data_IF_178757367846
#
_entry.id   IF_178757367846
#
_cell.length_a   1.000
_cell.length_b   1.000
_cell.length_c   1.000
_cell.angle_alpha   90.00
_cell.angle_beta   90.00
_cell.angle_gamma   90.00
#
_symmetry.space_group_name_H-M   'P 1'
#
loop_
_entity.id
_entity.type
_entity.pdbx_description
1 polymer ?
#
# COMPACT_ATOMS: atom_id res chain seq x y z
N UNK A 1 -28.43 11.12 -18.55
CA UNK A 1 -27.72 9.66 -18.64
C UNK A 1 -27.60 9.20 -16.94
N UNK A 2 -28.00 8.73 -16.23
CA UNK A 2 -27.78 8.57 -15.42
C UNK A 2 -26.91 7.40 -15.13
N UNK A 3 -25.96 7.80 -14.39
CA UNK A 3 -24.22 6.85 -14.20
C UNK A 3 -24.82 5.86 -13.03
N UNK A 4 -24.38 4.64 -13.67
CA UNK A 4 -24.72 3.24 -12.57
C UNK A 4 -24.03 3.39 -11.44
N UNK A 5 -24.28 3.30 -10.35
CA UNK A 5 -23.36 3.52 -9.04
C UNK A 5 -23.36 2.17 -8.84
N UNK A 6 -22.28 1.54 -8.17
CA UNK A 6 -21.74 -0.12 -7.88
C UNK A 6 -21.33 0.20 -6.36
N UNK A 7 -21.31 -0.80 -5.75
CA UNK A 7 -21.25 -1.82 -4.46
C UNK A 7 -19.91 -2.19 -4.58
N UNK A 8 -19.07 -2.23 -3.36
CA UNK A 8 -18.00 -2.71 -3.70
C UNK A 8 -18.23 -3.95 -1.96
N UNK A 9 -17.61 -4.82 -2.33
CA UNK A 9 -17.07 -6.60 -1.01
C UNK A 9 -16.39 -6.22 -1.01
N UNK A 10 -15.75 -6.78 0.48
CA UNK A 10 -14.52 -7.33 0.80
C UNK A 10 -14.38 -7.79 2.37
N UNK A 11 -14.40 -8.99 2.25
CA UNK A 11 -14.57 -9.98 3.65
C UNK A 11 -15.71 -10.02 4.30
N UNK A 12 -16.49 -9.68 3.56
CA UNK A 12 -18.19 -9.38 4.03
C UNK A 12 -18.51 -8.13 4.01
N UNK A 13 -17.86 -6.89 4.66
CA UNK A 13 -17.94 -5.47 4.57
C UNK A 13 -18.48 -4.92 2.86
N UNK A 14 -19.24 -4.44 3.16
CA UNK A 14 -20.30 -3.56 1.79
C UNK A 14 -20.21 -2.37 2.03
N UNK A 15 -19.53 -1.40 1.08
CA UNK A 15 -19.40 -0.31 0.93
C UNK A 15 -19.51 0.30 -0.33
N UNK A 16 -20.08 1.57 -0.22
CA UNK A 16 -20.69 2.21 -1.26
C UNK A 16 -22.24 2.81 -1.61
N UNK A 17 -22.80 3.01 -2.41
CA UNK A 17 -22.52 3.06 -3.84
C UNK A 17 -21.56 4.56 -4.38
N UNK A 18 -20.67 3.75 -5.26
CA UNK A 18 -19.52 4.70 -5.73
C UNK A 18 -19.85 5.09 -7.26
N UNK A 19 -19.49 5.93 -8.50
CA UNK A 19 -19.45 6.02 -9.74
C UNK A 19 -18.00 5.21 -10.30
N UNK A 20 -18.30 4.88 -11.45
CA UNK A 20 -17.14 4.02 -11.84
C UNK A 20 -15.98 4.62 -11.96
N UNK A 21 -15.74 6.05 -12.15
CA UNK A 21 -14.87 6.40 -12.41
C UNK A 21 -13.77 6.39 -10.90
N UNK A 22 -14.38 6.68 -9.40
CA UNK A 22 -14.05 6.69 -8.49
C UNK A 22 -13.19 4.83 -8.21
N UNK A 23 -13.85 3.78 -8.88
CA UNK A 23 -13.46 2.36 -8.65
C UNK A 23 -12.09 2.64 -9.42
N UNK A 24 -11.90 3.08 -10.74
CA UNK A 24 -11.13 3.31 -11.43
C UNK A 24 -9.70 3.29 -10.69
N UNK A 25 -10.11 4.98 -10.30
CA UNK A 25 -8.75 5.73 -10.01
C UNK A 25 -8.16 4.71 -8.52
N UNK A 26 -9.22 3.49 -7.36
CA UNK A 26 -8.74 3.29 -6.46
C UNK A 26 -7.80 1.70 -7.18
N UNK A 27 -8.17 1.20 -8.29
CA UNK A 27 -7.78 0.10 -8.57
C UNK A 27 -6.17 0.68 -9.12
N UNK A 28 -6.26 1.85 -9.70
CA UNK A 28 -4.89 1.92 -10.28
C UNK A 28 -3.75 2.92 -9.06
N UNK A 29 -4.35 3.43 -7.49
CA UNK A 29 -3.25 3.86 -7.14
C UNK A 29 -3.41 2.52 -5.82
N UNK A 30 -4.23 1.22 -6.27
CA UNK A 30 -3.87 -0.06 -5.23
C UNK A 30 -5.02 0.11 -3.96
N UNK A 31 -5.55 1.08 -3.62
CA UNK A 31 -6.37 0.93 -2.58
C UNK A 31 -7.00 -0.15 -2.51
N UNK A 32 -7.59 -0.74 -4.22
CA UNK A 32 -8.86 -2.08 -3.95
C UNK A 32 -7.81 -3.09 -4.80
N UNK A 33 -8.34 -4.13 -4.89
CA UNK A 33 -7.61 -5.23 -5.99
C UNK A 33 -8.26 -5.99 -6.64
N UNK A 34 -8.26 -6.50 -7.45
CA UNK A 34 -9.07 -7.53 -8.58
C UNK A 34 -9.79 -8.20 -8.34
N UNK A 35 -9.52 -8.68 -6.82
CA UNK A 35 -10.13 -9.84 -5.99
C UNK A 35 -11.55 -9.30 -5.01
N UNK A 36 -11.62 -7.89 -5.27
CA UNK A 36 -12.91 -7.40 -4.30
C UNK A 36 -13.62 -7.53 -5.41
N UNK A 37 -15.32 -7.51 -4.73
CA UNK A 37 -16.81 -8.11 -5.43
C UNK A 37 -17.01 -6.79 -5.33
N UNK A 38 -17.95 -6.73 -6.81
CA UNK A 38 -18.60 -5.59 -6.97
C UNK A 38 -20.08 -5.89 -7.45
N UNK A 39 -21.18 -5.47 -7.01
CA UNK A 39 -22.67 -5.63 -7.34
C UNK A 39 -22.83 -4.22 -7.58
N UNK A 40 -24.51 -4.17 -8.48
CA UNK A 40 -25.59 -3.20 -8.61
C UNK A 40 -26.36 -2.98 -8.04
N UNK A 41 -26.77 -4.19 -6.92
CA UNK A 41 -28.27 -3.97 -6.27
C UNK A 41 -27.53 -4.91 -5.49
N UNK A 42 -26.67 -5.12 -4.65
CA UNK A 42 -26.30 -5.63 -3.46
C UNK A 42 -26.65 -7.06 -3.04
N UNK A 43 -27.20 -7.62 -4.30
CA UNK A 43 -27.42 -9.15 -4.60
C UNK A 43 -26.63 -10.20 -4.94
N UNK A 44 -26.24 -9.90 -6.29
CA UNK A 44 -25.50 -10.74 -7.22
C UNK A 44 -23.99 -9.96 -7.05
N UNK A 45 -23.22 -10.92 -6.98
CA UNK A 45 -21.92 -10.22 -6.57
C UNK A 45 -21.17 -10.95 -7.24
N UNK A 46 -19.56 -10.23 -7.77
CA UNK A 46 -18.71 -10.90 -8.86
C UNK A 46 -17.60 -10.37 -8.39
N UNK A 47 -16.56 -10.92 -8.89
CA UNK A 47 -15.01 -9.92 -8.45
C UNK A 47 -14.73 -9.63 -9.58
N UNK A 48 -13.93 -8.21 -9.41
CA UNK A 48 -13.74 -7.38 -10.46
C UNK A 48 -13.10 -7.67 -11.41
N UNK A 49 -12.30 -8.64 -11.25
CA UNK A 49 -11.10 -9.65 -11.98
C UNK A 49 -12.49 -10.00 -13.16
N UNK A 50 -13.52 -10.71 -12.83
CA UNK A 50 -14.42 -11.49 -13.76
C UNK A 50 -15.78 -10.55 -14.42
N UNK A 51 -15.66 -9.65 -13.52
CA UNK A 51 -16.69 -8.75 -14.32
C UNK A 51 -16.33 -7.53 -15.08
N UNK A 52 -14.93 -8.03 -15.93
CA UNK A 52 -14.10 -6.95 -17.00
C UNK A 52 -14.65 -5.60 -17.48
N UNK A 53 -15.27 -4.78 -16.31
CA UNK A 53 -15.44 -3.52 -16.19
C UNK A 53 -14.68 -2.76 -15.79
N UNK A 54 -13.94 -2.88 -15.49
CA UNK A 54 -13.03 -2.09 -14.28
C UNK A 54 -11.11 -2.49 -14.66
N UNK A 55 -10.48 -3.72 -15.34
CA UNK A 55 -9.58 -3.92 -15.85
C UNK A 55 -8.70 -2.93 -17.24
N UNK A 56 -7.76 -2.48 -16.84
CA UNK A 56 -7.03 -1.71 -17.51
C UNK A 56 -6.25 -2.71 -18.29
N UNK A 57 -6.66 -2.56 -20.07
CA UNK A 57 -5.83 -3.12 -20.91
C UNK A 57 -4.50 -3.85 -20.73
N UNK A 58 -4.41 -5.03 -20.52
CA UNK A 58 -2.82 -5.81 -20.89
C UNK A 58 -3.27 -6.40 -22.10
N UNK A 59 -3.32 -5.18 -23.26
CA UNK A 59 -3.49 -5.54 -24.83
C UNK A 59 -2.01 -6.43 -25.13
N UNK A 60 -1.98 -7.88 -25.21
CA UNK A 60 -1.31 -8.71 -25.96
C UNK A 60 -2.52 -9.01 -26.59
N UNK A 61 -3.25 -8.39 -27.61
CA UNK A 61 -3.82 -9.70 -28.65
C UNK A 61 -5.14 -9.76 -28.19
N UNK A 62 -6.09 -9.11 -28.43
CA UNK A 62 -7.63 -9.68 -28.96
C UNK A 62 -8.03 -8.69 -29.70
N UNK A 63 -8.54 -8.52 -30.98
CA UNK A 63 -9.37 -7.44 -31.32
C UNK A 63 -10.67 -7.23 -31.10
N UNK A 64 -11.28 -6.64 -29.86
CA UNK A 64 -12.89 -6.30 -29.47
C UNK A 64 -13.36 -5.89 -31.09
N UNK A 65 -14.13 -6.67 -31.92
CA UNK A 65 -15.18 -6.55 -32.38
C UNK A 65 -16.35 -6.21 -31.56
N UNK A 66 -17.18 -5.30 -32.28
CA UNK A 66 -18.20 -4.39 -31.94
C UNK A 66 -19.11 -4.48 -30.90
N UNK A 67 -19.32 -4.22 -29.80
CA UNK A 67 -20.00 -4.56 -28.45
C UNK A 67 -21.41 -4.85 -28.76
N UNK A 68 -22.30 -5.63 -29.42
CA UNK A 68 -23.38 -5.66 -30.27
C UNK A 68 -23.74 -7.33 -29.57
N UNK A 69 -23.41 -8.32 -29.21
CA UNK A 69 -23.43 -10.29 -29.06
C UNK A 69 -24.49 -9.98 -28.74
N UNK A 70 -25.46 -10.69 -29.14
CA UNK A 70 -26.80 -11.53 -28.24
C UNK A 70 -26.02 -12.73 -27.88
N UNK A 71 -24.82 -13.58 -28.09
CA UNK A 71 -24.13 -14.64 -28.37
C UNK A 71 -24.28 -15.32 -26.81
N UNK A 72 -23.53 -14.67 -26.05
CA UNK A 72 -23.33 -15.10 -24.71
C UNK A 72 -24.31 -15.60 -23.85
N UNK A 73 -25.54 -15.04 -24.15
CA UNK A 73 -27.04 -15.09 -23.30
C UNK A 73 -27.46 -16.29 -23.88
N UNK A 74 -27.82 -16.55 -25.10
CA UNK A 74 -28.13 -18.06 -26.14
C UNK A 74 -26.99 -19.16 -25.36
N UNK A 75 -25.80 -18.97 -25.38
CA UNK A 75 -24.97 -20.35 -24.84
C UNK A 75 -25.62 -20.46 -23.68
N UNK A 76 -25.58 -19.75 -22.47
CA UNK A 76 -25.74 -20.11 -21.13
C UNK A 76 -27.69 -20.79 -20.97
N UNK A 77 -28.43 -20.58 -22.00
CA UNK A 77 -29.66 -21.25 -21.65
C UNK A 77 -29.57 -22.50 -22.30
N UNK A 78 -29.04 -23.05 -23.75
CA UNK A 78 -28.11 -23.93 -23.98
C UNK A 78 -28.01 -25.44 -23.34
N UNK A 79 -27.09 -24.96 -22.29
CA UNK A 79 -26.48 -25.65 -21.22
C UNK A 79 -26.94 -26.03 -20.25
N UNK A 80 -28.36 -25.29 -19.99
CA UNK A 80 -29.39 -25.51 -18.77
C UNK A 80 -30.45 -26.33 -19.42
N UNK A 81 -31.18 -26.43 -20.92
CA UNK A 81 -31.70 -27.50 -21.18
C UNK A 81 -31.22 -29.13 -21.36
N UNK A 82 -29.63 -29.09 -21.67
CA UNK A 82 -29.29 -30.32 -21.68
C UNK A 82 -29.18 -31.03 -20.58
N UNK A 83 -29.18 -30.05 -19.26
CA UNK A 83 -29.38 -30.87 -17.75
C UNK A 83 -30.65 -31.29 -17.38
N UNK A 84 -31.38 -31.32 -17.57
CA UNK A 84 -33.22 -31.24 -17.75
C UNK A 84 -33.44 -32.75 -17.64
N UNK A 85 -33.07 -32.76 -19.66
CA UNK A 85 -33.10 -34.20 -20.26
C UNK A 85 -32.75 -35.36 -19.79
N UNK A 86 -31.87 -35.05 -18.75
CA UNK A 86 -30.73 -36.03 -18.72
C UNK A 86 -31.67 -37.18 -17.10
N UNK A 87 -32.37 -35.93 -16.37
CA UNK A 87 -32.87 -36.41 -15.07
C UNK A 87 -34.34 -37.41 -15.49
N UNK A 88 -34.78 -37.02 -16.40
CA UNK A 88 -36.05 -38.05 -16.99
C UNK A 88 -35.69 -39.06 -17.28
N UNK A 89 -34.47 -39.60 -17.83
CA UNK A 89 -33.83 -41.00 -17.91
C UNK A 89 -34.02 -42.25 -16.75
N UNK A 90 -33.86 -41.61 -15.66
CA UNK A 90 -33.69 -42.49 -14.65
C UNK A 90 -34.72 -43.41 -13.73
N UNK A 91 -36.05 -42.85 -14.04
CA UNK A 91 -36.95 -43.21 -13.50
C UNK A 91 -37.57 -44.49 -14.18
N UNK A 92 -37.07 -44.87 -15.14
CA UNK A 92 -37.66 -46.54 -15.91
C UNK A 92 -36.39 -47.60 -15.92
N UNK A 93 -36.35 -48.21 -15.19
CA UNK A 93 -35.24 -49.26 -15.42
C UNK A 93 -35.24 -50.63 -14.56
N UNK A 94 -36.38 -51.55 -15.42
CA UNK A 94 -36.44 -52.71 -14.88
C UNK A 94 -35.64 -53.67 -14.62
N UNK A 95 -35.46 -55.21 -14.05
CA UNK A 95 -34.93 -55.76 -13.76
C UNK A 95 -33.33 -56.41 -14.54
N UNK A 96 -33.21 -56.21 -15.56
CA UNK A 96 -31.75 -56.49 -16.42
C UNK A 96 -30.58 -55.61 -16.37
N UNK A 97 -31.17 -54.69 -15.56
CA UNK A 97 -30.13 -53.61 -15.63
C UNK A 97 -28.90 -53.99 -14.33
N UNK A 98 -29.55 -55.06 -13.27
CA UNK A 98 -28.95 -55.19 -11.92
C UNK A 98 -27.79 -56.49 -12.62
N UNK A 99 -28.08 -57.18 -13.43
CA UNK A 99 -27.04 -58.31 -13.86
C UNK A 99 -26.03 -57.45 -14.82
N UNK A 100 -26.42 -56.76 -15.81
CA UNK A 100 -25.29 -55.87 -16.66
C UNK A 100 -24.16 -55.27 -15.54
N UNK A 101 -25.66 -54.66 -14.25
CA UNK A 101 -24.19 -53.76 -13.71
C UNK A 101 -23.40 -54.78 -12.99
N UNK A 102 -24.14 -55.85 -12.63
CA UNK A 102 -22.95 -56.56 -11.66
C UNK A 102 -21.91 -57.60 -12.83
N UNK A 103 -22.22 -57.86 -13.25
CA UNK A 103 -20.78 -57.71 -14.88
C UNK A 103 -20.13 -56.76 -15.09
N UNK A 104 -20.42 -55.81 -15.26
CA UNK A 104 -19.91 -54.34 -15.36
C UNK A 104 -18.93 -53.52 -14.05
N UNK A 105 -19.85 -54.46 -13.22
CA UNK A 105 -18.63 -54.16 -11.83
C UNK A 105 -17.40 -55.13 -11.85
N UNK A 106 -17.78 -56.30 -12.16
CA UNK A 106 -17.02 -56.72 -11.60
C UNK A 106 -15.90 -56.92 -12.81
N UNK A 107 -16.24 -56.45 -14.29
CA UNK A 107 -14.97 -56.17 -15.04
C UNK A 107 -14.26 -54.70 -14.55
N UNK A 108 -15.28 -54.03 -13.80
CA UNK A 108 -14.05 -52.48 -13.48
C UNK A 108 -13.10 -52.97 -12.13
N UNK A 109 -13.62 -53.64 -11.04
CA UNK A 109 -12.79 -54.59 -10.31
C UNK A 109 -11.48 -55.37 -11.16
N UNK A 110 -11.66 -56.13 -12.04
CA UNK A 110 -11.01 -56.34 -12.89
C UNK A 110 -9.60 -55.81 -13.67
N UNK A 111 -10.31 -54.50 -14.20
CA UNK A 111 -9.90 -53.92 -14.99
C UNK A 111 -8.70 -52.77 -13.80
N UNK A 112 -9.48 -52.71 -12.65
CA UNK A 112 -8.95 -51.92 -11.87
C UNK A 112 -7.26 -52.41 -10.99
N UNK A 113 -7.82 -54.06 -10.66
CA UNK A 113 -6.86 -54.86 -10.17
C UNK A 113 -5.68 -54.62 -11.02
N UNK A 114 -5.89 -54.86 -12.61
CA UNK A 114 -4.85 -54.88 -13.42
C UNK A 114 -4.19 -53.54 -13.76
N UNK A 115 -4.71 -52.87 -13.49
CA UNK A 115 -4.10 -50.64 -13.89
C UNK A 115 -3.35 -51.07 -13.00
N UNK A 116 -3.96 -51.25 -11.24
CA UNK A 116 -2.50 -51.31 -10.52
C UNK A 116 -1.78 -51.94 -10.39
N UNK A 117 -1.68 -53.19 -10.92
CA UNK A 117 -0.71 -54.04 -10.98
C UNK A 117 0.41 -53.53 -12.23
N UNK A 118 -0.23 -52.83 -13.11
CA UNK A 118 0.61 -52.12 -14.32
C UNK A 118 1.22 -50.68 -13.75
N UNK A 119 0.49 -50.02 -13.01
CA UNK A 119 0.90 -48.87 -12.25
C UNK A 119 1.96 -48.73 -11.37
N UNK A 120 1.74 -50.29 -10.46
CA UNK A 120 2.82 -50.48 -9.97
C UNK A 120 4.03 -50.71 -10.51
N UNK A 121 3.95 -51.48 -11.57
CA UNK A 121 5.12 -52.33 -12.35
C UNK A 121 5.53 -50.75 -13.28
N UNK A 122 5.64 -50.09 -13.49
CA UNK A 122 5.67 -48.65 -14.06
C UNK A 122 6.00 -47.75 -13.00
N UNK A 123 5.81 -47.16 -11.72
CA UNK A 123 6.45 -46.68 -10.70
C UNK A 123 7.81 -47.39 -10.46
N UNK A 124 7.27 -48.62 -10.07
CA UNK A 124 9.11 -49.44 -9.64
C UNK A 124 10.51 -48.99 -10.97
N UNK A 125 9.90 -49.17 -12.27
CA UNK A 125 10.80 -48.18 -13.19
C UNK A 125 11.58 -47.45 -13.41
N UNK A 126 11.23 -46.56 -12.82
CA UNK A 126 11.61 -44.55 -12.95
C UNK A 126 12.40 -43.87 -11.83
N UNK A 127 13.35 -44.22 -11.35
CA UNK A 127 14.20 -43.78 -10.54
C UNK A 127 14.53 -42.47 -10.66
N UNK A 128 14.61 -42.35 -11.97
CA UNK A 128 14.99 -41.01 -13.18
C UNK A 128 14.03 -39.70 -12.69
N UNK A 129 12.39 -40.41 -12.03
CA UNK A 129 11.47 -38.90 -11.85
C UNK A 129 12.35 -38.42 -10.72
N UNK A 130 12.02 -39.28 -9.90
CA UNK A 130 13.02 -38.49 -8.68
C UNK A 130 14.17 -37.92 -8.35
N UNK A 131 15.26 -38.48 -9.51
CA UNK A 131 16.21 -37.16 -9.96
C UNK A 131 16.01 -36.16 -10.43
N UNK A 132 15.09 -36.36 -11.42
CA UNK A 132 14.18 -34.92 -12.24
C UNK A 132 13.76 -34.11 -11.18
N UNK A 133 12.84 -34.05 -10.29
CA UNK A 133 12.33 -33.34 -8.95
C UNK A 133 13.66 -33.02 -7.97
N UNK A 134 14.18 -33.49 -7.88
CA UNK A 134 15.80 -33.49 -7.20
C UNK A 134 16.04 -32.06 -7.86
N UNK A 135 16.53 -32.39 -9.13
CA UNK A 135 17.53 -31.54 -9.88
C UNK A 135 16.56 -30.15 -9.76
N UNK A 136 15.19 -30.47 -10.24
CA UNK A 136 14.41 -29.14 -10.12
C UNK A 136 14.35 -28.30 -8.97
N UNK A 137 14.03 -28.73 -8.02
CA UNK A 137 14.10 -28.27 -6.53
C UNK A 137 15.73 -28.10 -5.95
N UNK A 138 16.96 -28.21 -6.93
CA UNK A 138 18.57 -27.94 -6.27
C UNK A 138 18.14 -26.46 -7.29
N UNK A 139 18.11 -26.61 -8.58
CA UNK A 139 18.14 -25.43 -9.44
C UNK A 139 16.74 -24.09 -8.66
N UNK A 140 15.79 -24.58 -8.44
CA UNK A 140 14.79 -23.77 -7.80
C UNK A 140 15.40 -23.02 -6.33
N UNK A 141 16.50 -23.89 -6.12
CA UNK A 141 16.84 -23.21 -4.90
C UNK A 141 18.05 -22.64 -4.44
N UNK A 142 19.01 -22.69 -6.00
CA UNK A 142 19.98 -22.50 -6.69
C UNK A 142 19.54 -20.42 -7.00
N UNK A 143 18.57 -20.79 -7.68
CA UNK A 143 17.39 -19.34 -8.53
C UNK A 143 17.62 -18.79 -7.12
N UNK A 144 16.43 -19.22 -6.22
CA UNK A 144 16.69 -18.65 -4.94
C UNK A 144 17.72 -18.15 -3.99
N UNK A 145 18.67 -18.75 -3.71
CA UNK A 145 19.99 -18.30 -3.57
C UNK A 145 20.19 -17.38 -4.45
N UNK A 146 20.58 -17.08 -5.39
CA UNK A 146 20.53 -16.43 -6.34
C UNK A 146 20.06 -14.80 -6.24
N UNK A 147 18.50 -15.04 -6.29
CA UNK A 147 17.54 -14.11 -5.98
C UNK A 147 17.64 -13.75 -4.55
N UNK A 148 18.39 -14.12 -3.23
CA UNK A 148 18.39 -13.41 -1.95
C UNK A 148 19.70 -12.81 -2.24
N UNK A 149 20.98 -13.85 -3.12
CA UNK A 149 22.09 -13.38 -2.67
C UNK A 149 22.27 -11.58 -4.01
N UNK A 150 21.68 -11.43 -4.85
CA UNK A 150 21.18 -10.47 -5.62
C UNK A 150 20.61 -9.48 -4.96
N UNK A 151 19.45 -9.19 -4.16
CA UNK A 151 18.92 -8.64 -2.97
C UNK A 151 19.92 -8.25 -2.00
N UNK A 152 21.19 -9.16 -1.69
CA UNK A 152 21.98 -8.71 -0.20
C UNK A 152 22.95 -7.05 -1.33
N UNK A 153 23.13 -6.66 -2.62
CA UNK A 153 23.55 -5.82 -3.12
C UNK A 153 22.86 -4.25 -3.24
N UNK A 154 21.81 -4.24 -2.96
CA UNK A 154 20.29 -3.01 -2.51
C UNK A 154 20.16 -2.34 -1.28
N UNK A 155 20.83 -3.49 -0.20
CA UNK A 155 20.46 -2.72 1.18
C UNK A 155 21.27 -1.64 1.26
N UNK A 156 22.42 -1.17 0.22
CA UNK A 156 23.12 0.35 0.35
C UNK A 156 21.82 1.43 -0.18
N UNK A 157 21.19 1.77 0.51
CA UNK A 157 20.24 2.81 0.60
C UNK A 157 21.01 3.99 -0.21
N UNK A 158 20.22 3.99 -1.78
CA UNK A 158 20.50 5.05 -2.13
C UNK A 158 18.48 4.93 -2.25
N UNK A 159 17.98 5.66 -1.37
CA UNK A 159 17.28 6.35 -1.11
C UNK A 159 17.95 7.60 -1.98
N UNK A 160 17.61 7.90 -2.62
CA UNK A 160 18.04 9.55 -3.82
C UNK A 160 17.87 10.35 -2.83
N UNK A 161 18.76 10.78 -1.58
CA UNK A 161 18.59 11.73 -0.84
C UNK A 161 18.58 12.91 -1.77
N UNK A 162 17.49 13.52 -1.88
CA UNK A 162 17.11 14.88 -2.24
C UNK A 162 18.13 15.80 -1.99
N UNK A 163 18.75 15.85 -3.27
CA UNK A 163 20.09 16.33 -3.00
C UNK A 163 20.34 17.62 -2.10
N UNK A 164 20.87 17.73 -1.11
CA UNK A 164 21.13 18.77 -0.37
C UNK A 164 21.71 20.09 -1.40
N UNK A 165 20.90 20.99 -1.15
CA UNK A 165 21.23 22.62 -1.40
C UNK A 165 21.32 23.92 -1.18
N UNK A 166 22.25 23.71 -0.69
CA UNK A 166 22.71 25.31 0.23
C UNK A 166 22.38 26.21 -0.56
N UNK A 167 22.53 26.67 -1.77
CA UNK A 167 22.34 27.71 -2.27
C UNK A 167 20.69 27.84 -2.92
N UNK A 168 20.15 26.82 -3.05
CA UNK A 168 18.73 26.96 -3.24
C UNK A 168 17.87 27.91 -2.75
N UNK A 169 17.15 28.59 -3.17
CA UNK A 169 16.12 29.79 -2.15
C UNK A 169 15.40 28.97 -0.91
N UNK A 170 14.74 29.86 -0.28
CA UNK A 170 13.99 29.84 0.66
C UNK A 170 12.35 28.86 -0.01
N UNK A 171 12.32 27.86 0.48
CA UNK A 171 11.06 27.58 -0.45
C UNK A 171 10.40 26.08 0.11
N UNK A 172 9.34 25.55 -0.21
CA UNK A 172 8.39 24.69 0.48
C UNK A 172 9.24 23.31 -0.13
N UNK A 173 9.82 22.81 0.87
CA UNK A 173 10.56 21.47 0.71
C UNK A 173 12.21 21.74 0.25
N UNK A 174 12.37 22.82 0.34
CA UNK A 174 13.55 22.72 0.55
C UNK A 174 14.67 21.82 1.31
N UNK A 175 15.79 21.31 0.42
CA UNK A 175 16.49 20.31 1.34
C UNK A 175 18.25 21.40 1.45
N UNK A 176 18.10 22.31 2.82
CA UNK A 176 19.37 22.18 3.39
C UNK A 176 20.12 21.67 4.55
N UNK A 177 19.90 20.54 4.72
CA UNK A 177 20.41 19.45 5.71
C UNK A 177 22.03 19.39 5.20
N UNK A 178 22.18 20.03 6.77
CA UNK A 178 23.69 20.04 7.12
C UNK A 178 24.03 21.34 6.49
N UNK A 179 23.87 22.32 5.88
CA UNK A 179 24.09 23.02 5.79
C UNK A 179 24.10 24.29 6.59
N UNK A 180 25.32 25.47 6.27
CA UNK A 180 25.22 26.83 7.09
C UNK A 180 24.53 28.01 6.60
N UNK A 181 23.85 28.08 7.69
CA UNK A 181 23.15 29.34 7.33
C UNK A 181 22.70 30.48 8.86
N UNK A 182 24.32 30.58 8.94
CA UNK A 182 23.85 31.23 9.84
C UNK A 182 23.70 32.92 9.87
N UNK A 183 23.20 33.36 10.65
CA UNK A 183 22.75 34.94 10.62
C UNK A 183 22.18 35.45 9.31
N UNK A 184 21.35 34.44 8.99
CA UNK A 184 20.69 34.25 7.43
C UNK A 184 19.42 35.01 7.78
N UNK A 185 18.87 36.64 7.09
CA UNK A 185 17.82 37.17 6.97
C UNK A 185 16.54 36.49 6.32
N UNK A 186 15.73 35.80 6.96
CA UNK A 186 14.95 34.80 6.49
C UNK A 186 13.14 34.59 6.59
N UNK A 187 13.01 36.30 7.22
CA UNK A 187 12.22 36.64 8.06
C UNK A 187 11.13 36.65 6.89
N UNK A 188 9.55 35.96 7.28
CA UNK A 188 8.35 35.67 6.14
C UNK A 188 8.79 34.42 5.05
N UNK A 189 9.08 33.86 5.34
CA UNK A 189 9.37 32.76 4.21
C UNK A 189 8.58 31.52 4.26
N UNK A 190 8.30 31.38 3.27
CA UNK A 190 7.47 29.95 3.19
C UNK A 190 8.40 28.81 2.94
N UNK A 191 8.65 27.91 3.67
CA UNK A 191 9.44 26.65 4.09
C UNK A 191 8.91 25.47 4.52
N UNK A 192 8.07 25.22 4.06
CA UNK A 192 7.11 24.05 4.73
C UNK A 192 7.39 23.09 4.45
N UNK A 193 7.49 22.05 4.82
CA UNK A 193 8.18 20.01 4.98
C UNK A 193 9.83 20.68 4.48
N UNK A 194 10.21 21.54 4.93
CA UNK A 194 11.47 21.81 4.71
C UNK A 194 12.51 20.57 5.08
N UNK A 195 13.18 20.28 4.48
CA UNK A 195 14.53 19.24 4.94
C UNK A 195 15.80 20.28 5.59
N UNK A 196 15.74 20.09 7.28
CA UNK A 196 16.76 21.37 7.67
C UNK A 196 17.57 20.30 8.65
N UNK A 197 17.54 19.25 8.30
CA UNK A 197 18.07 18.29 9.80
C UNK A 197 19.71 18.56 9.80
N UNK A 198 20.15 18.99 11.19
CA UNK A 198 21.94 19.39 11.23
C UNK A 198 21.72 20.52 10.45
N UNK A 199 20.79 21.31 10.23
CA UNK A 199 21.58 22.83 9.63
C UNK A 199 21.83 23.81 10.49
N UNK A 200 23.04 24.82 10.49
CA UNK A 200 23.31 25.54 11.10
C UNK A 200 22.36 27.22 11.03
N UNK A 201 21.75 27.35 11.61
CA UNK A 201 20.37 28.60 11.98
C UNK A 201 21.16 29.51 12.99
N UNK A 202 22.40 29.55 13.37
CA UNK A 202 22.39 30.13 14.84
C UNK A 202 22.64 31.77 14.99
N UNK A 203 21.94 32.30 15.35
CA UNK A 203 21.53 34.13 15.27
C UNK A 203 20.62 34.42 13.93
N UNK A 204 20.17 33.39 13.48
CA UNK A 204 19.34 33.81 12.10
C UNK A 204 18.29 34.42 12.29
N UNK A 205 17.32 35.08 11.86
CA UNK A 205 15.76 36.06 11.62
C UNK A 205 15.09 35.24 11.14
N UNK A 206 14.38 34.27 11.73
CA UNK A 206 12.94 33.64 10.64
C UNK A 206 11.81 34.18 11.49
N UNK A 207 11.60 35.11 11.81
CA UNK A 207 10.66 36.36 12.24
C UNK A 207 9.16 36.18 11.24
N UNK A 208 8.02 35.12 11.93
CA UNK A 208 6.55 34.88 11.02
C UNK A 208 7.15 34.15 9.67
N UNK A 209 8.11 33.20 10.11
CA UNK A 209 8.31 32.14 8.82
C UNK A 209 7.82 31.31 8.84
N UNK A 210 6.92 30.60 7.68
CA UNK A 210 6.47 29.44 7.97
C UNK A 210 7.06 28.39 7.84
N UNK A 211 7.24 27.33 8.42
CA UNK A 211 7.94 26.16 8.81
C UNK A 211 7.21 25.07 9.29
N UNK A 212 6.04 25.03 9.13
CA UNK A 212 4.87 23.88 9.00
C UNK A 212 6.02 22.85 8.47
N UNK A 213 5.64 21.65 9.16
CA UNK A 213 6.00 20.16 9.31
C UNK A 213 7.54 20.06 8.85
N UNK A 214 8.58 20.73 9.29
CA UNK A 214 9.79 20.99 8.95
C UNK A 214 10.50 20.15 9.61
N UNK A 215 11.29 19.16 8.69
CA UNK A 215 12.36 18.27 9.41
C UNK A 215 13.75 19.19 10.06
N UNK A 216 13.90 19.54 11.28
CA UNK A 216 15.08 20.36 11.66
C UNK A 216 15.57 19.25 13.08
N UNK A 217 15.76 18.42 12.86
CA UNK A 217 15.90 16.81 13.82
C UNK A 217 17.86 17.31 13.87
N UNK A 218 18.24 17.68 15.02
CA UNK A 218 19.76 17.67 15.13
C UNK A 218 20.29 19.11 14.61
N UNK A 219 19.08 20.31 14.45
CA UNK A 219 19.25 21.66 14.00
C UNK A 219 20.09 22.41 15.19
N UNK A 220 21.19 23.49 14.36
CA UNK A 220 21.65 24.31 15.70
C UNK A 220 20.96 25.88 15.60
N UNK A 221 19.78 26.09 15.96
CA UNK A 221 19.04 27.38 16.14
C UNK A 221 19.22 28.09 17.57
N UNK A 222 20.87 28.51 17.79
CA UNK A 222 21.26 28.85 19.13
C UNK A 222 20.46 30.53 18.68
N UNK A 223 19.95 31.34 19.69
CA UNK A 223 19.57 32.60 19.63
C UNK A 223 19.17 32.95 18.09
N UNK A 224 18.18 31.92 17.68
CA UNK A 224 17.07 32.19 16.28
C UNK A 224 16.07 32.77 16.50
N UNK A 225 15.61 34.68 15.86
CA UNK A 225 14.20 34.76 16.27
C UNK A 225 13.08 34.17 15.53
N UNK A 226 12.29 33.31 16.17
CA UNK A 226 11.44 32.67 15.64
C UNK A 226 10.22 33.23 15.90
N UNK A 227 10.22 34.24 16.32
CA UNK A 227 8.66 34.88 16.70
C UNK A 227 7.59 34.88 15.82
N UNK A 228 6.41 34.53 15.99
CA UNK A 228 5.26 34.73 15.56
C UNK A 228 5.37 33.80 14.08
N UNK A 229 6.38 32.66 14.15
CA UNK A 229 6.87 31.49 13.14
C UNK A 229 6.03 30.83 13.41
N UNK A 230 5.51 29.94 12.05
CA UNK A 230 4.52 28.67 12.31
C UNK A 230 5.48 27.49 11.98
N UNK A 231 5.28 26.44 13.21
CA UNK A 231 6.36 25.50 12.96
C UNK A 231 5.16 24.11 13.45
N UNK A 232 4.14 24.61 13.42
CA UNK A 232 3.09 22.99 13.39
C UNK A 232 3.51 22.05 13.43
N UNK A 233 3.71 20.98 13.72
CA UNK A 233 3.89 19.59 13.28
C UNK A 233 5.31 19.09 12.81
N UNK A 234 6.55 20.06 12.96
CA UNK A 234 7.32 20.21 13.20
C UNK A 234 8.76 19.35 13.86
N UNK A 235 9.65 18.63 13.09
CA UNK A 235 10.41 17.95 13.88
C UNK A 235 11.47 18.59 14.41
N UNK A 236 11.72 18.99 15.98
CA UNK A 236 12.83 19.88 16.63
C UNK A 236 13.54 18.70 17.64
N UNK A 237 13.62 16.95 16.91
CA UNK A 237 14.16 16.35 17.78
C UNK A 237 15.90 16.67 18.17
N UNK A 238 16.35 16.61 19.81
CA UNK A 238 17.91 17.02 19.81
C UNK A 238 18.53 18.55 19.09
N UNK A 239 17.45 19.31 19.01
CA UNK A 239 17.64 20.68 18.29
C UNK A 239 18.19 21.30 19.62
N UNK A 240 19.22 22.09 19.12
CA UNK A 240 19.80 23.20 20.62
C UNK A 240 19.09 24.37 20.34
N UNK A 241 18.40 24.99 21.12
CA UNK A 241 16.95 26.05 20.65
C UNK A 241 17.66 26.89 22.02
N UNK A 242 18.57 27.14 21.89
CA UNK A 242 19.34 27.70 23.25
C UNK A 242 19.20 29.35 23.04
N UNK A 243 18.52 30.06 24.25
CA UNK A 243 18.59 31.71 23.52
C UNK A 243 17.29 31.96 22.49
N UNK A 244 17.11 30.60 21.79
CA UNK A 244 15.69 31.01 20.44
C UNK A 244 14.62 31.87 21.17
N UNK A 245 14.18 32.82 20.23
CA UNK A 245 12.71 33.64 21.12
C UNK A 245 11.68 32.84 19.95
N UNK A 246 10.80 32.38 20.44
CA UNK A 246 9.60 31.53 19.79
C UNK A 246 8.29 32.40 20.04
N UNK A 247 8.52 33.71 20.77
CA UNK A 247 6.95 34.84 21.03
C UNK A 247 6.07 34.73 20.22
N UNK A 248 4.66 34.55 20.21
CA UNK A 248 3.61 34.26 19.83
C UNK A 248 4.12 33.15 18.60
N UNK A 249 4.83 32.01 18.19
CA UNK A 249 4.87 31.47 17.57
C UNK A 249 3.70 30.19 18.26
N UNK A 250 3.50 29.45 16.51
CA UNK A 250 2.93 28.09 17.04
C UNK A 250 3.52 27.30 16.50
N UNK A 251 4.07 26.09 17.71
CA UNK A 251 4.56 24.93 17.99
C UNK A 251 3.25 23.76 17.61
N UNK A 252 2.23 23.73 17.81
CA UNK A 252 1.01 22.99 17.75
C UNK A 252 1.54 21.17 17.20
N UNK A 253 1.64 20.10 18.08
CA UNK A 253 1.82 19.43 17.39
C UNK A 253 3.43 18.94 17.10
N UNK A 254 4.14 20.35 17.37
CA UNK A 254 5.69 19.77 16.82
C UNK A 254 6.34 19.05 18.12
N UNK A 255 7.50 18.60 17.79
CA UNK A 255 8.08 17.29 18.49
C UNK A 255 9.64 18.03 19.03
N UNK A 256 9.79 18.48 19.93
CA UNK A 256 10.93 18.93 20.74
C UNK A 256 11.61 17.90 22.13
N UNK A 257 11.24 16.65 21.75
CA UNK A 257 12.17 15.45 22.43
C UNK A 257 13.54 15.65 22.10
N UNK A 258 14.48 15.86 23.59
CA UNK A 258 16.04 15.85 24.28
C UNK A 258 16.09 17.62 22.82
N UNK A 259 15.46 18.42 22.79
CA UNK A 259 15.80 19.65 22.69
C UNK A 259 16.46 20.58 23.38
N UNK A 260 17.18 21.29 23.24
CA UNK A 260 18.38 22.10 24.85
C UNK A 260 17.47 23.69 24.49
N UNK A 261 16.54 23.77 25.65
CA UNK A 261 15.33 24.49 26.09
C UNK A 261 15.79 25.56 26.63
N UNK A 262 17.32 26.07 27.27
CA UNK A 262 17.47 26.96 28.36
C UNK A 262 18.02 28.02 27.67
N UNK A 263 17.19 29.33 28.34
CA UNK A 263 17.05 30.33 28.06
C UNK A 263 16.10 31.26 26.99
N UNK A 264 15.32 30.19 26.49
CA UNK A 264 13.98 30.45 25.39
C UNK A 264 12.94 31.12 25.69
N UNK A 265 12.76 32.24 25.36
CA UNK A 265 11.65 32.71 25.14
C UNK A 265 9.91 32.38 24.65
N UNK A 266 9.38 32.25 24.97
CA UNK A 266 8.23 31.31 25.08
C UNK A 266 6.73 31.99 24.98
N UNK A 267 7.05 33.18 25.18
CA UNK A 267 5.89 34.31 25.36
C UNK A 267 4.58 34.36 24.96
N UNK A 268 3.23 33.82 24.83
CA UNK A 268 2.27 33.38 24.20
C UNK A 268 2.83 32.10 22.65
N UNK A 269 3.56 31.47 22.96
CA UNK A 269 3.80 30.49 22.01
C UNK A 269 2.84 29.83 22.18
N UNK A 270 2.21 28.74 21.47
CA UNK A 270 1.30 27.70 21.72
C UNK A 270 1.79 26.31 21.08
N UNK A 271 1.24 25.82 22.08
CA UNK A 271 2.52 24.44 21.92
C UNK A 271 1.49 22.82 22.40
N UNK A 272 -0.27 23.25 22.16
CA UNK A 272 -1.15 22.07 21.25
C UNK A 272 -0.57 21.24 20.88
N UNK A 273 -0.63 19.92 22.11
CA UNK A 273 0.23 18.70 21.66
C UNK A 273 1.25 18.18 20.95
N UNK A 274 1.99 19.05 21.65
CA UNK A 274 3.63 19.47 20.99
C UNK A 274 4.13 18.14 22.04
N UNK A 275 5.08 17.47 21.74
CA UNK A 275 6.10 16.73 22.21
C UNK A 275 7.07 17.46 23.16
N UNK A 276 7.00 17.69 24.72
CA UNK A 276 7.86 18.02 24.73
C UNK A 276 9.70 17.69 25.09
N UNK A 277 10.50 18.50 25.76
CA UNK A 277 12.39 18.03 25.83
C UNK A 277 11.88 16.46 26.88
N UNK A 278 11.28 16.31 27.67
CA UNK A 278 11.48 14.76 28.51
C UNK A 278 10.74 14.20 27.73
N UNK A 279 9.74 14.18 26.21
CA UNK A 279 8.73 13.21 26.07
C UNK A 279 7.53 13.26 26.72
N UNK A 280 7.07 14.09 27.39
CA UNK A 280 5.56 14.15 27.86
C UNK A 280 4.73 14.93 26.42
N UNK A 281 3.76 15.05 26.25
CA UNK A 281 2.93 15.41 25.76
C UNK A 281 2.16 16.75 26.42
N UNK A 282 2.04 17.74 25.87
CA UNK A 282 1.35 18.84 25.96
C UNK A 282 0.13 19.17 26.14
N UNK A 283 -0.54 19.65 26.56
CA UNK A 283 -2.20 19.83 26.59
C UNK A 283 -3.01 20.18 25.52
N UNK A 284 -3.91 20.46 25.51
CA UNK A 284 -4.81 21.12 25.07
C UNK A 284 -4.75 22.64 25.50
N UNK A 285 -4.61 23.89 25.12
CA UNK A 285 -4.50 25.41 25.21
C UNK A 285 -3.33 25.62 25.95
N UNK A 286 -2.22 24.47 25.78
CA UNK A 286 -0.63 25.23 26.47
C UNK A 286 -0.23 26.25 25.86
N UNK A 287 -0.17 27.12 26.28
CA UNK A 287 0.21 28.32 25.76
C UNK A 287 1.87 28.99 26.77
N UNK A 288 2.62 29.11 25.94
CA UNK A 288 3.86 29.50 26.63
C UNK A 288 4.50 28.64 27.27
N UNK A 289 4.52 27.63 28.04
CA UNK A 289 4.72 26.16 28.80
C UNK A 289 3.96 25.21 28.45
N UNK A 290 4.64 24.33 28.23
CA UNK A 290 3.78 22.79 28.37
C UNK A 290 3.14 22.28 29.80
N UNK A 291 1.88 22.60 29.82
CA UNK A 291 1.41 21.89 31.16
C UNK A 291 0.44 20.82 30.70
#
# INVERSE_FOLDING_TARGET
MTQSLWFLRFEGRIVGPYPPGRIREWLRDGSITPQWEISLDERDWLSIQDSGQFCEDHTQGIPLGNANSITWQREREKARHRWLDEDSRIETAEPQVAEHAEQARRSLEQDHLRTDALVRAEVSRKPAYWLGVLGVLALAGIGYAVWVGQQSEIASGIVLKASTNCLAPAADGVNWQGCDKRSSVLNGVHARRARLEKVRLDDAQLAGADLADAVMSGASLRNVDLSGANLSGADLNGADLRGANFSNAQLSYAVLRNAKLEGVRWEGARLDHATWEDGRTCSEDSAGACR
#
